data_IF_309078495099
#
_entry.id   IF_309078495099
#
_cell.length_a   1.000
_cell.length_b   1.000
_cell.length_c   1.000
_cell.angle_alpha   90.00
_cell.angle_beta   90.00
_cell.angle_gamma   90.00
#
_symmetry.space_group_name_H-M   'P 1'
#
loop_
_entity.id
_entity.type
_entity.pdbx_description
1 polymer ?
#
# COMPACT_ATOMS: atom_id res chain seq x y z
N UNK A 1 40.51 -11.21 -6.27
CA UNK A 1 39.61 -10.78 -7.77
C UNK A 1 38.29 -10.10 -7.22
N UNK A 2 37.98 -8.61 -7.35
CA UNK A 2 36.98 -7.64 -7.35
C UNK A 2 35.77 -8.73 -8.56
N UNK A 3 34.82 -8.85 -7.29
CA UNK A 3 33.34 -9.59 -8.31
C UNK A 3 32.74 -8.34 -8.71
N UNK A 4 32.34 -7.77 -9.93
CA UNK A 4 31.85 -6.68 -10.11
C UNK A 4 30.57 -7.41 -10.82
N UNK A 5 30.04 -6.31 -9.72
CA UNK A 5 28.51 -5.74 -9.18
C UNK A 5 27.74 -4.89 -10.20
N UNK A 6 28.58 -4.77 -11.47
CA UNK A 6 27.90 -4.24 -12.43
C UNK A 6 27.13 -4.84 -13.46
N UNK A 7 25.68 -5.24 -13.58
CA UNK A 7 25.37 -6.02 -14.33
C UNK A 7 23.57 -5.65 -14.49
N UNK A 8 23.29 -5.60 -13.56
CA UNK A 8 21.72 -5.79 -13.04
C UNK A 8 21.32 -3.81 -13.32
N UNK A 9 21.57 -2.86 -12.39
CA UNK A 9 21.22 -1.72 -12.32
C UNK A 9 21.90 -0.94 -13.45
N UNK A 10 23.01 -1.58 -14.63
CA UNK A 10 23.09 -0.89 -15.69
C UNK A 10 22.16 -0.88 -16.44
N UNK A 11 20.91 -1.78 -16.48
CA UNK A 11 19.81 -2.34 -17.09
C UNK A 11 18.74 -0.75 -17.01
N UNK A 12 18.90 -0.52 -16.37
CA UNK A 12 17.93 0.84 -15.74
C UNK A 12 18.55 1.90 -16.48
N UNK A 13 19.65 2.61 -16.88
CA UNK A 13 20.48 3.41 -17.61
C UNK A 13 19.71 3.06 -19.23
N UNK A 14 18.88 2.31 -19.79
CA UNK A 14 19.10 1.88 -21.06
C UNK A 14 17.13 2.08 -20.87
N UNK A 15 16.42 2.14 -19.67
CA UNK A 15 15.41 1.88 -19.83
C UNK A 15 14.82 3.23 -21.19
N UNK A 16 13.27 3.27 -21.39
CA UNK A 16 13.14 4.69 -22.38
C UNK A 16 12.64 5.59 -21.57
N UNK A 17 12.80 5.92 -20.51
CA UNK A 17 12.06 6.71 -19.70
C UNK A 17 13.42 7.89 -18.84
N UNK A 18 12.34 8.99 -18.82
CA UNK A 18 13.09 10.18 -18.54
C UNK A 18 13.88 10.25 -17.45
N UNK A 19 13.67 9.95 -16.19
CA UNK A 19 14.05 9.42 -15.10
C UNK A 19 13.82 8.10 -14.35
N UNK A 20 14.40 7.36 -13.66
CA UNK A 20 14.11 6.20 -13.06
C UNK A 20 15.17 6.18 -12.01
N UNK A 21 14.69 5.67 -10.99
CA UNK A 21 15.27 4.97 -9.34
C UNK A 21 14.80 4.15 -9.29
N UNK A 22 16.37 2.69 -9.11
CA UNK A 22 15.71 1.21 -8.63
C UNK A 22 16.38 1.17 -7.30
N UNK A 23 15.30 0.48 -6.23
CA UNK A 23 15.99 0.18 -4.88
C UNK A 23 16.20 -1.42 -4.90
N UNK A 24 17.21 -2.35 -4.45
CA UNK A 24 17.07 -3.68 -4.01
C UNK A 24 17.57 -3.61 -2.64
N UNK A 25 16.81 -4.55 -1.59
CA UNK A 25 16.95 -5.15 -0.72
C UNK A 25 17.75 -6.24 -0.45
N UNK A 26 19.01 -6.63 -0.38
CA UNK A 26 19.41 -8.17 -0.17
C UNK A 26 19.14 -8.66 0.74
N UNK A 27 19.74 -10.54 1.07
CA UNK A 27 19.35 -11.24 1.74
C UNK A 27 20.04 -10.48 3.28
N UNK A 28 21.02 -9.66 3.24
CA UNK A 28 21.60 -9.19 4.41
C UNK A 28 20.33 -8.14 4.72
N UNK A 29 19.75 -7.61 4.28
CA UNK A 29 19.01 -6.52 4.46
C UNK A 29 19.66 -4.95 3.81
N UNK A 30 21.05 -4.97 2.83
CA UNK A 30 21.95 -4.21 2.65
C UNK A 30 21.02 -3.41 1.26
N UNK A 31 20.44 -1.96 1.36
CA UNK A 31 19.96 -1.38 0.53
C UNK A 31 20.78 -0.98 -0.75
N UNK A 32 20.89 -1.33 -1.68
CA UNK A 32 21.51 -1.01 -3.39
C UNK A 32 20.44 -0.22 -4.05
N UNK A 33 21.07 0.95 -4.49
CA UNK A 33 19.88 2.30 -4.97
C UNK A 33 20.61 2.46 -5.97
N UNK A 34 19.91 2.72 -7.34
CA UNK A 34 20.37 3.35 -8.56
C UNK A 34 19.69 4.28 -9.17
N UNK A 35 20.08 5.32 -10.34
CA UNK A 35 19.28 6.18 -10.77
C UNK A 35 19.13 7.54 -10.16
N UNK A 36 18.32 8.41 -10.39
CA UNK A 36 17.53 9.16 -9.86
C UNK A 36 17.42 9.14 -8.51
N UNK A 37 17.53 10.36 -7.65
CA UNK A 37 17.42 10.36 -6.21
C UNK A 37 16.52 11.62 -6.15
N UNK A 38 15.66 12.27 -6.59
CA UNK A 38 14.88 13.60 -6.46
C UNK A 38 13.46 12.48 -6.34
N UNK A 39 12.60 13.37 -5.61
CA UNK A 39 10.71 12.93 -5.28
C UNK A 39 9.91 12.17 -6.67
N UNK A 40 9.57 11.61 -6.45
CA UNK A 40 8.36 10.90 -7.67
C UNK A 40 7.38 10.23 -6.80
N UNK A 41 5.98 10.95 -7.46
CA UNK A 41 4.48 10.38 -7.18
C UNK A 41 4.59 8.90 -7.22
N UNK A 42 4.24 8.38 -6.30
CA UNK A 42 4.55 6.87 -6.61
C UNK A 42 3.63 5.79 -6.45
N UNK A 43 2.09 6.52 -6.81
CA UNK A 43 0.89 6.02 -7.32
C UNK A 43 0.07 5.56 -6.31
N UNK A 44 -0.43 4.16 -6.92
CA UNK A 44 -0.83 3.49 -6.20
C UNK A 44 -0.35 2.26 -5.07
N UNK A 45 0.83 2.59 -5.44
CA UNK A 45 1.88 2.19 -3.84
C UNK A 45 1.55 2.89 -2.68
N UNK A 46 1.07 3.99 -2.78
CA UNK A 46 0.42 5.03 -1.69
C UNK A 46 -0.40 3.93 -1.02
N UNK A 47 -1.48 3.03 -1.24
CA UNK A 47 -1.84 2.38 -0.71
C UNK A 47 -1.49 0.93 0.85
N UNK A 48 -0.24 0.92 0.25
CA UNK A 48 0.39 0.17 1.48
C UNK A 48 0.89 0.40 2.46
N UNK A 49 1.35 1.77 2.40
CA UNK A 49 1.60 2.60 3.63
C UNK A 49 0.15 2.94 4.15
N UNK A 50 -0.66 3.78 3.35
CA UNK A 50 -2.05 3.86 3.93
C UNK A 50 -2.77 2.36 4.89
N UNK A 51 -2.95 1.37 4.41
CA UNK A 51 -2.99 0.34 5.14
C UNK A 51 -1.91 -0.10 6.00
N UNK A 52 -0.96 0.02 5.90
CA UNK A 52 0.01 -0.26 7.09
C UNK A 52 -0.03 0.84 8.60
N UNK A 53 -0.62 2.49 7.97
CA UNK A 53 -0.75 3.34 8.82
C UNK A 53 -1.98 2.57 9.83
N UNK A 54 -3.62 2.39 9.30
CA UNK A 54 -4.37 2.10 9.54
C UNK A 54 -4.38 0.86 10.22
N UNK A 55 -3.56 -0.01 10.47
CA UNK A 55 -2.55 -1.27 10.85
C UNK A 55 -2.30 -0.98 12.27
N UNK A 56 -1.73 0.64 12.01
CA UNK A 56 -0.98 0.87 13.53
C UNK A 56 -2.16 1.47 13.93
N UNK A 57 -2.71 2.20 13.72
CA UNK A 57 -4.27 2.87 14.21
C UNK A 57 -5.24 1.88 14.66
N UNK A 58 -4.99 0.31 14.63
CA UNK A 58 -5.97 -0.88 14.77
C UNK A 58 -5.42 -1.35 15.77
N UNK A 59 -3.59 -1.57 16.33
CA UNK A 59 -3.29 -2.06 17.23
C UNK A 59 -3.10 -1.03 18.78
N UNK A 60 -3.29 0.16 17.95
CA UNK A 60 -3.35 1.39 19.24
C UNK A 60 -4.85 1.28 20.04
N UNK A 61 -6.34 0.76 18.97
CA UNK A 61 -7.71 0.76 19.12
C UNK A 61 -7.90 2.33 18.79
N UNK A 62 -7.73 3.11 17.87
CA UNK A 62 -8.15 4.05 17.71
C UNK A 62 -9.00 3.61 16.75
N UNK A 63 -9.25 2.61 15.80
CA UNK A 63 -10.18 2.31 14.62
C UNK A 63 -9.81 0.78 14.98
N UNK A 64 -11.18 -0.27 14.38
CA UNK A 64 -11.63 -1.69 14.14
C UNK A 64 -11.36 -1.44 12.65
N UNK A 65 -10.98 -3.12 12.52
CA UNK A 65 -11.36 -3.98 10.99
C UNK A 65 -12.95 -3.78 11.24
N UNK A 66 -13.73 -4.17 11.93
CA UNK A 66 -15.19 -4.40 11.78
C UNK A 66 -15.72 -3.09 11.94
N UNK A 67 -14.84 -1.94 11.98
CA UNK A 67 -15.52 -0.24 12.09
C UNK A 67 -16.31 -0.47 10.70
N UNK A 68 -18.22 0.03 10.80
CA UNK A 68 -18.85 -0.01 9.71
C UNK A 68 -18.24 1.54 8.79
N UNK A 69 -17.99 1.26 7.81
CA UNK A 69 -17.18 2.62 6.88
C UNK A 69 -17.86 2.29 5.53
N UNK A 70 -19.16 3.35 5.28
CA UNK A 70 -19.48 3.67 3.87
C UNK A 70 -20.82 2.83 3.99
N UNK A 71 -21.20 2.09 2.88
CA UNK A 71 -22.48 1.73 2.82
C UNK A 71 -22.83 0.33 3.55
N UNK A 72 -24.41 0.46 3.93
CA UNK A 72 -24.76 -0.68 5.25
C UNK A 72 -23.94 -2.12 4.82
N UNK A 73 -23.48 -2.64 5.79
CA UNK A 73 -22.38 -3.56 6.08
C UNK A 73 -20.85 -3.90 5.61
N UNK A 74 -20.43 -2.72 4.84
CA UNK A 74 -19.00 -2.48 4.31
C UNK A 74 -18.42 -2.02 5.88
N UNK A 75 -16.97 -2.63 6.34
CA UNK A 75 -16.27 -2.15 6.66
C UNK A 75 -14.64 -1.72 7.10
N UNK A 76 -13.95 -1.09 7.59
CA UNK A 76 -12.71 -1.26 7.27
C UNK A 76 -11.86 -1.79 6.68
N UNK A 77 -12.16 -3.39 7.13
CA UNK A 77 -11.61 -4.53 6.64
C UNK A 77 -12.12 -4.95 5.03
N UNK A 78 -12.95 -4.25 4.55
CA UNK A 78 -13.88 -4.56 3.05
C UNK A 78 -12.70 -3.42 2.16
N UNK A 79 -12.50 -2.17 2.93
CA UNK A 79 -12.29 -1.22 2.13
C UNK A 79 -10.49 -1.56 1.87
N UNK A 80 -9.78 -2.14 2.71
CA UNK A 80 -8.44 -2.26 3.24
C UNK A 80 -8.42 -3.50 1.62
N UNK A 81 -8.99 -4.85 1.93
CA UNK A 81 -9.06 -6.20 1.04
C UNK A 81 -9.67 -5.33 -0.48
N UNK A 82 -10.34 -4.55 -0.81
CA UNK A 82 -10.75 -3.74 -1.91
C UNK A 82 -12.36 -4.70 -2.23
N UNK A 83 -12.84 -5.16 -1.14
CA UNK A 83 -13.98 -6.11 -1.06
C UNK A 83 -15.98 -5.12 -0.90
N UNK A 84 -15.36 -3.77 -0.75
CA UNK A 84 -16.23 -2.23 -0.08
C UNK A 84 -17.54 -2.52 -1.24
N UNK A 85 -16.66 -2.57 -2.63
CA UNK A 85 -18.28 -2.54 -3.65
C UNK A 85 -18.28 -1.17 -4.29
N UNK A 86 -17.28 -0.55 -4.07
CA UNK A 86 -16.91 0.62 -4.71
C UNK A 86 -16.12 0.75 -5.90
N UNK A 87 -15.96 1.51 -6.89
CA UNK A 87 -15.35 1.74 -8.04
C UNK A 87 -14.11 2.54 -7.86
N UNK A 88 -13.27 2.63 -8.88
CA UNK A 88 -11.96 3.13 -8.93
C UNK A 88 -11.81 4.02 -8.41
N UNK A 89 -12.68 5.25 -8.69
CA UNK A 89 -13.18 6.59 -8.29
C UNK A 89 -14.43 7.32 -8.20
N UNK A 90 -15.58 6.02 -7.93
CA UNK A 90 -16.42 6.63 -7.87
C UNK A 90 -16.93 6.14 -6.06
N UNK A 91 -18.29 7.05 -6.46
CA UNK A 91 -18.79 7.53 -4.89
C UNK A 91 -20.09 6.47 -4.54
N UNK A 92 -20.32 5.84 -5.48
CA UNK A 92 -21.72 5.14 -5.22
C UNK A 92 -21.30 3.63 -5.51
N UNK A 93 -21.62 2.59 -5.00
CA UNK A 93 -21.42 1.07 -4.58
C UNK A 93 -22.11 0.72 -6.19
N UNK A 94 -20.86 -0.11 -6.51
CA UNK A 94 -21.46 -0.66 -7.78
C UNK A 94 -21.97 -2.38 -7.35
N UNK A 95 -21.83 -2.97 -6.18
CA UNK A 95 -21.84 -4.24 -5.61
C UNK A 95 -22.08 -3.97 -4.17
N UNK A 96 -22.64 -5.03 -3.49
CA UNK A 96 -22.96 -4.80 -1.80
C UNK A 96 -21.56 -5.60 -1.65
N UNK A 97 -20.99 -5.09 -0.30
CA UNK A 97 -19.59 -5.43 0.30
C UNK A 97 -19.68 -7.44 -0.14
N UNK A 98 -18.01 -7.57 0.05
CA UNK A 98 -17.87 -9.04 0.01
C UNK A 98 -17.98 -9.84 -1.48
N UNK A 99 -18.60 -9.02 -2.23
CA UNK A 99 -19.50 -9.62 -3.30
C UNK A 99 -18.47 -10.00 -4.60
N UNK A 100 -17.60 -8.73 -4.94
CA UNK A 100 -16.36 -8.50 -5.78
C UNK A 100 -15.49 -7.82 -5.38
N UNK A 101 -13.96 -8.21 -5.69
CA UNK A 101 -13.00 -7.48 -5.75
C UNK A 101 -12.60 -6.53 -6.40
N UNK A 102 -13.05 -5.48 -6.08
CA UNK A 102 -12.50 -4.19 -6.95
C UNK A 102 -12.05 -3.21 -6.52
N UNK A 103 -10.99 -2.92 -7.04
CA UNK A 103 -9.46 -2.28 -7.17
C UNK A 103 -10.64 -0.12 -6.66
N UNK A 104 -10.10 -0.23 -5.40
CA UNK A 104 -10.76 0.89 -5.71
C UNK A 104 -9.95 2.49 -4.71
N UNK A 105 -9.90 3.92 -5.91
CA UNK A 105 -9.26 4.91 -4.70
C UNK A 105 -10.13 5.32 -3.58
N UNK A 106 -11.30 5.41 -4.40
CA UNK A 106 -12.56 5.70 -3.42
C UNK A 106 -12.30 5.19 -1.92
N UNK A 107 -12.41 3.72 -2.23
CA UNK A 107 -12.53 3.13 -0.96
C UNK A 107 -11.05 3.31 0.38
N UNK A 108 -10.35 3.67 -0.33
CA UNK A 108 -8.79 4.45 0.14
C UNK A 108 -8.95 5.89 0.44
N UNK A 109 -9.24 6.57 -0.02
CA UNK A 109 -9.93 7.94 0.59
C UNK A 109 -10.58 7.76 1.72
N UNK A 110 -11.68 6.67 1.25
CA UNK A 110 -12.98 6.55 2.61
C UNK A 110 -11.79 5.95 4.44
N UNK A 111 -10.86 5.33 3.96
CA UNK A 111 -10.08 4.82 4.77
C UNK A 111 -9.79 5.89 5.46
N UNK A 112 -8.66 6.68 4.75
CA UNK A 112 -8.20 7.83 5.32
C UNK A 112 -8.94 9.17 6.04
N UNK A 113 -10.00 9.27 5.30
CA UNK A 113 -11.10 9.97 6.17
C UNK A 113 -11.67 9.27 7.28
N UNK A 114 -11.97 7.85 7.85
CA UNK A 114 -12.49 7.27 8.55
C UNK A 114 -10.89 7.45 10.04
N UNK A 115 -9.72 7.04 9.42
CA UNK A 115 -8.74 6.94 10.58
C UNK A 115 -8.27 8.63 10.88
N UNK A 116 -8.63 9.87 10.46
CA UNK A 116 -8.46 11.04 10.65
C UNK A 116 -9.57 11.39 11.63
N UNK A 117 -10.63 10.75 11.01
CA UNK A 117 -12.26 11.34 12.18
C UNK A 117 -11.83 10.71 13.92
N UNK A 118 -10.96 9.43 13.67
CA UNK A 118 -10.69 8.68 14.72
C UNK A 118 -9.88 9.25 15.70
N UNK A 119 -8.86 9.32 15.12
CA UNK A 119 -7.50 10.06 15.44
C UNK A 119 -7.39 12.11 15.63
N UNK A 120 -8.67 12.20 15.19
CA UNK A 120 -8.33 13.66 15.39
C UNK A 120 -7.09 14.59 14.96
N UNK A 121 -6.79 13.84 13.68
CA UNK A 121 -5.87 14.56 12.61
C UNK A 121 -5.87 14.87 11.27
N UNK A 122 -5.61 15.39 10.53
CA UNK A 122 -5.56 15.18 9.16
C UNK A 122 -4.24 13.97 8.93
N UNK A 123 -4.93 13.16 7.71
CA UNK A 123 -4.52 11.85 7.94
C UNK A 123 -3.03 11.83 6.75
N UNK A 124 -2.99 13.12 6.49
CA UNK A 124 -1.41 13.67 5.65
C UNK A 124 -0.10 13.52 7.08
N UNK A 125 -0.94 14.22 8.26
CA UNK A 125 -0.28 14.54 9.35
C UNK A 125 0.36 13.39 10.22
N UNK A 126 -1.10 12.37 10.24
CA UNK A 126 -1.56 11.02 11.01
C UNK A 126 -0.18 9.77 9.92
N UNK A 127 -0.35 9.94 8.81
CA UNK A 127 0.92 9.25 7.90
C UNK A 127 2.05 9.48 8.22
N UNK A 128 2.44 10.56 8.63
CA UNK A 128 3.77 11.54 8.68
C UNK A 128 4.18 10.76 9.92
N UNK A 129 3.41 10.66 10.97
CA UNK A 129 3.64 10.48 12.37
C UNK A 129 3.80 8.64 12.44
N UNK A 130 2.40 8.36 11.65
CA UNK A 130 2.93 6.76 11.86
C UNK A 130 3.83 6.06 11.11
N UNK A 131 3.95 6.55 9.99
CA UNK A 131 5.42 5.82 9.16
C UNK A 131 6.37 6.78 8.98
N UNK A 132 6.06 7.96 8.29
CA UNK A 132 7.49 8.98 7.45
C UNK A 132 8.82 8.57 8.64
N UNK A 133 8.07 9.62 10.15
CA UNK A 133 9.05 9.95 10.54
C UNK A 133 9.15 8.86 11.77
N UNK A 134 8.75 7.39 12.08
CA UNK A 134 9.97 6.19 12.70
C UNK A 134 10.10 5.37 11.73
N UNK A 135 10.44 5.90 10.28
CA UNK A 135 11.13 5.47 9.11
C UNK A 135 11.98 5.78 8.32
N UNK A 136 12.55 7.72 9.33
CA UNK A 136 13.35 8.30 8.39
C UNK A 136 13.11 8.70 6.87
N UNK A 137 11.78 8.79 6.52
CA UNK A 137 11.17 8.83 5.08
C UNK A 137 11.31 10.99 5.20
N UNK A 138 12.24 11.28 5.76
CA UNK A 138 12.66 12.27 5.52
C UNK A 138 12.23 13.32 3.98
N UNK A 139 12.26 12.53 2.92
CA UNK A 139 11.76 13.34 1.78
C UNK A 139 10.46 12.78 1.52
N UNK A 140 9.30 12.07 2.07
CA UNK A 140 8.00 11.88 2.06
C UNK A 140 7.12 12.52 2.13
N UNK A 141 5.65 13.10 1.64
CA UNK A 141 5.14 13.43 1.52
C UNK A 141 3.15 13.22 0.96
N UNK A 142 2.71 13.58 1.48
CA UNK A 142 1.34 13.32 1.11
C UNK A 142 -0.24 14.02 0.60
N UNK A 143 0.45 14.40 -0.42
CA UNK A 143 -0.15 15.64 -1.22
C UNK A 143 -1.46 15.41 -1.54
N UNK A 144 -2.29 14.68 -1.37
CA UNK A 144 -3.94 14.78 -1.53
C UNK A 144 -3.95 13.20 -1.37
N UNK A 145 -4.47 12.23 -2.38
CA UNK A 145 -5.19 11.04 -2.63
C UNK A 145 -4.50 10.11 -1.38
N UNK A 146 -5.24 9.91 0.00
CA UNK A 146 -4.07 8.50 0.56
C UNK A 146 -4.20 6.82 -0.66
N UNK A 147 -4.55 7.03 -1.22
CA UNK A 147 -4.64 6.19 -2.71
C UNK A 147 -4.06 6.31 -3.42
N UNK A 148 -3.03 7.21 -3.69
CA UNK A 148 -2.27 7.47 -5.11
C UNK A 148 -1.36 8.74 -5.22
N UNK A 149 -1.44 9.56 -3.62
CA UNK A 149 -0.51 11.28 -4.09
C UNK A 149 0.63 11.05 -3.09
N UNK A 150 1.41 9.84 -2.70
CA UNK A 150 2.21 9.78 -1.42
C UNK A 150 3.36 10.24 -2.67
N UNK A 151 4.31 10.66 -2.66
CA UNK A 151 5.59 11.79 -3.11
C UNK A 151 6.47 11.37 -2.54
N UNK A 152 7.64 10.43 -2.66
CA UNK A 152 9.14 9.86 -1.96
C UNK A 152 9.81 9.90 -2.92
N UNK A 153 11.39 9.62 -2.07
CA UNK A 153 12.62 9.52 -2.79
C UNK A 153 12.80 7.43 -2.87
N UNK A 154 13.85 7.05 -3.54
CA UNK A 154 13.99 5.80 -3.37
C UNK A 154 14.56 5.48 -2.41
N UNK A 155 15.34 6.08 -1.72
CA UNK A 155 15.62 6.01 -0.04
C UNK A 155 14.54 5.53 0.66
N UNK A 156 13.46 6.87 0.97
CA UNK A 156 12.04 6.71 1.40
C UNK A 156 11.54 4.91 1.47
N UNK A 157 11.08 5.42 0.26
CA UNK A 157 10.42 3.89 -0.54
C UNK A 157 11.55 2.88 0.04
N UNK A 158 12.71 2.79 -0.24
CA UNK A 158 13.53 1.16 0.03
C UNK A 158 13.11 1.08 1.99
N UNK A 159 12.93 2.35 2.39
CA UNK A 159 12.91 1.85 4.11
C UNK A 159 11.75 1.53 4.47
N UNK A 160 10.87 1.98 3.61
CA UNK A 160 9.23 1.37 3.76
C UNK A 160 9.20 -0.39 3.35
N UNK A 161 10.19 -0.45 2.27
CA UNK A 161 9.97 -1.81 1.73
C UNK A 161 10.84 -2.66 2.46
N UNK A 162 11.90 -2.27 3.65
CA UNK A 162 12.74 -2.91 4.83
C UNK A 162 11.09 -3.09 5.72
N UNK A 163 10.57 -2.15 6.31
CA UNK A 163 9.26 -2.22 7.17
C UNK A 163 8.59 -3.36 6.92
N UNK A 164 8.11 -3.90 5.22
CA UNK A 164 7.41 -4.89 5.13
C UNK A 164 8.10 -6.15 4.88
N UNK A 165 9.31 -6.21 4.88
CA UNK A 165 9.98 -7.42 5.18
C UNK A 165 10.61 -7.60 6.10
N UNK A 166 10.82 -6.80 7.33
CA UNK A 166 10.98 -7.42 8.93
C UNK A 166 10.04 -6.40 9.94
N UNK A 167 9.07 -6.47 9.84
CA UNK A 167 7.71 -5.06 10.12
C UNK A 167 8.18 -4.77 11.86
N UNK A 168 8.37 -3.42 12.17
CA UNK A 168 8.76 -3.07 13.35
C UNK A 168 7.85 -2.31 14.06
N UNK A 169 6.85 -1.40 12.93
CA UNK A 169 6.24 -0.48 13.44
C UNK A 169 4.66 -1.36 13.57
N UNK A 170 4.03 -2.39 13.53
CA UNK A 170 3.03 -2.94 13.55
C UNK A 170 3.71 -4.60 14.25
N UNK A 171 2.81 -5.37 15.04
CA UNK A 171 2.82 -6.64 15.79
C UNK A 171 3.26 -7.95 14.45
N UNK A 172 3.95 -8.95 14.69
CA UNK A 172 4.56 -9.78 13.60
C UNK A 172 3.00 -10.49 13.30
N UNK A 173 1.90 -10.58 14.27
CA UNK A 173 0.42 -11.22 14.13
C UNK A 173 -0.30 -10.24 13.09
N UNK A 174 -0.08 -8.92 13.05
CA UNK A 174 -0.83 -8.18 12.04
C UNK A 174 0.01 -8.13 11.04
N UNK A 175 0.62 -7.86 11.02
CA UNK A 175 1.47 -8.28 9.63
C UNK A 175 1.65 -9.16 8.52
N UNK A 176 1.39 -10.84 9.57
CA UNK A 176 0.96 -11.64 8.86
C UNK A 176 -0.75 -11.75 8.70
N UNK A 177 -1.69 -10.90 9.76
CA UNK A 177 -2.72 -11.28 8.65
C UNK A 177 -2.84 -9.76 7.51
N UNK A 178 -2.25 -8.69 7.49
CA UNK A 178 -2.32 -7.96 6.32
C UNK A 178 -1.62 -8.88 5.07
N UNK A 179 -0.82 -9.71 5.22
CA UNK A 179 -0.68 -10.28 4.29
C UNK A 179 -1.16 -11.91 3.84
N UNK A 180 -2.26 -11.93 4.33
CA UNK A 180 -3.08 -13.28 4.30
C UNK A 180 -4.10 -12.71 3.74
N UNK A 181 -4.75 -14.01 2.67
CA UNK A 181 -5.75 -13.51 1.78
C UNK A 181 -7.12 -13.19 2.69
N UNK A 182 -7.71 -12.29 2.22
CA UNK A 182 -8.92 -11.73 3.21
C UNK A 182 -9.94 -12.20 2.28
N UNK A 183 -11.22 -12.32 2.25
CA UNK A 183 -12.37 -12.90 2.02
C UNK A 183 -12.42 -13.84 0.88
N UNK A 184 -11.42 -15.03 1.49
CA UNK A 184 -11.36 -16.45 0.61
C UNK A 184 -11.29 -16.33 -1.34
N UNK A 185 -12.15 -16.51 -1.86
CA UNK A 185 -11.97 -17.32 -3.18
C UNK A 185 -12.76 -15.84 -4.21
N UNK A 186 -12.87 -14.21 -3.60
CA UNK A 186 -13.72 -13.86 -4.08
C UNK A 186 -12.78 -13.24 -5.62
N UNK A 187 -14.02 -13.13 -6.80
CA UNK A 187 -12.92 -12.95 -7.75
C UNK A 187 -12.98 -11.22 -8.27
N UNK A 188 -12.17 -11.02 -9.20
CA UNK A 188 -12.59 -9.34 -9.11
C UNK A 188 -11.90 -9.25 -10.60
N UNK A 189 -10.99 -8.08 -10.70
CA UNK A 189 -10.40 -7.12 -12.00
C UNK A 189 -8.45 -6.55 -11.09
N UNK A 190 -7.35 -6.83 -11.21
CA UNK A 190 -6.63 -6.01 -11.46
C UNK A 190 -6.06 -5.03 -12.44
N UNK A 191 -6.21 -3.89 -12.41
CA UNK A 191 -5.89 -3.05 -13.24
C UNK A 191 -4.75 -3.02 -13.49
N UNK A 192 -4.87 -3.30 -15.58
CA UNK A 192 -3.69 -3.55 -16.29
C UNK A 192 -3.22 -5.01 -16.13
N UNK A 193 -3.56 -6.06 -15.48
CA UNK A 193 -3.60 -7.31 -15.43
C UNK A 193 -4.85 -8.39 -15.98
N UNK A 194 -5.94 -7.55 -15.32
CA UNK A 194 -7.24 -8.14 -15.89
C UNK A 194 -7.55 -8.80 -15.03
N UNK A 195 -8.87 -10.00 -16.07
CA UNK A 195 -9.41 -10.84 -14.40
C UNK A 195 -9.32 -12.27 -13.64
N UNK A 196 -9.54 -12.16 -12.42
CA UNK A 196 -8.71 -13.31 -11.63
C UNK A 196 -9.65 -13.71 -10.86
N UNK A 197 -10.17 -15.73 -10.83
CA UNK A 197 -10.84 -15.85 -9.30
C UNK A 197 -10.03 -16.98 -9.41
N UNK A 198 -9.76 -17.23 -7.86
CA UNK A 198 -9.61 -15.91 -6.70
C UNK A 198 -8.80 -14.88 -6.99
N UNK A 199 -9.33 -13.61 -7.08
CA UNK A 199 -8.39 -12.55 -6.93
C UNK A 199 -7.62 -12.23 -5.46
N UNK A 200 -6.71 -12.78 -5.31
CA UNK A 200 -6.13 -12.72 -4.26
C UNK A 200 -6.20 -11.48 -3.01
N UNK A 201 -6.10 -11.04 -2.29
CA UNK A 201 -5.58 -10.09 -1.75
C UNK A 201 -5.61 -9.94 -0.15
N UNK A 202 -4.65 -9.08 0.71
CA UNK A 202 -4.24 -8.80 2.03
C UNK A 202 -5.38 -7.61 2.31
N UNK A 203 -4.48 -7.19 3.86
CA UNK A 203 -5.33 -5.79 4.55
C UNK A 203 -4.20 -4.89 3.69
N UNK A 204 -4.75 -4.65 2.54
CA UNK A 204 -3.75 -3.79 1.74
C UNK A 204 -3.02 -4.02 0.33
N UNK A 205 -1.80 -4.98 1.02
CA UNK A 205 -0.85 -5.57 -0.01
C UNK A 205 -1.77 -6.87 -0.72
N UNK A 206 -1.45 -6.17 -2.18
CA UNK A 206 -2.23 -7.30 -3.52
C UNK A 206 -1.34 -8.42 -2.88
N UNK A 207 -1.86 -9.77 -3.23
CA UNK A 207 -1.20 -11.05 -2.64
C UNK A 207 -0.91 -11.90 -4.38
N UNK A 208 0.12 -11.86 -4.56
CA UNK A 208 0.09 -12.50 -6.43
C UNK A 208 -0.82 -13.56 -6.55
N UNK A 209 -0.41 -14.83 -5.49
CA UNK A 209 -1.26 -15.85 -5.54
C UNK A 209 -0.81 -16.73 -7.36
N UNK A 210 -2.26 -17.34 -8.06
CA UNK A 210 -1.96 -17.39 -9.40
C UNK A 210 -2.10 -16.33 -10.51
N UNK A 211 -1.82 -15.18 -9.82
CA UNK A 211 -2.32 -13.78 -10.96
C UNK A 211 -0.41 -13.95 -11.63
N UNK A 212 -0.84 -13.44 -12.97
CA UNK A 212 0.35 -13.24 -13.67
C UNK A 212 0.18 -12.54 -14.90
N UNK A 213 1.42 -11.75 -15.61
CA UNK A 213 0.92 -10.86 -16.28
C UNK A 213 1.63 -12.07 -17.01
#
# INVERSE_FOLDING_TARGET
MASTDLAAFDLVASWPVERVAVGAIDRNGDIHLSGDRGTFRIASVSKVMTAWATLIAVEDGSVSLDDPVGDAGCTLRHLLAHTGGYGFDTREAIVSPGKKRIYSNTGYDMIGAHVAERVEMDFDEYLAEAIFAPLGMDGADLLGSPAKDVHCTIEDLAAFVDELRTPQLIAPATALEATTNQFGDVEGVVPGLGKFSPCNWGLGPEIRGHKWP
#
